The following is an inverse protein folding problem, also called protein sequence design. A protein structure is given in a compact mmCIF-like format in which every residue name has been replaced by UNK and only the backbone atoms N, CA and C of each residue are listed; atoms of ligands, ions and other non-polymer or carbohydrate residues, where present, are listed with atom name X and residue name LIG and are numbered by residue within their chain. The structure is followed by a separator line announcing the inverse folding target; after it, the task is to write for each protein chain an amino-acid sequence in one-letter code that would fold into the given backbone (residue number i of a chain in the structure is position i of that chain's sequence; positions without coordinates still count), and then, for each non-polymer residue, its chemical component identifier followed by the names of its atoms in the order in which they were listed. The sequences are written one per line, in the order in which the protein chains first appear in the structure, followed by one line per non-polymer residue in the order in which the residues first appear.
data_IF_650617192832
#
_entry.id   IF_650617192832
#
_cell.length_a   1.000
_cell.length_b   1.000
_cell.length_c   1.000
_cell.angle_alpha   90.00
_cell.angle_beta   90.00
_cell.angle_gamma   90.00
#
_symmetry.space_group_name_H-M   'P 1'
#
loop_
_entity.id
_entity.type
_entity.pdbx_description
1 polymer ?
#
# COMPACT_ATOMS: atom_id res chain seq x y z
N UNK A 1 -6.65 -15.32 9.78
CA UNK A 1 -6.50 -14.63 8.68
C UNK A 1 -6.58 -13.00 9.53
N UNK A 2 -5.27 -11.81 8.75
CA UNK A 2 -5.59 -10.86 8.92
C UNK A 2 -6.43 -10.49 8.07
N UNK A 3 -7.73 -8.73 8.27
CA UNK A 3 -8.49 -8.57 7.36
C UNK A 3 -8.16 -7.55 6.52
N UNK A 4 -6.52 -7.04 7.14
CA UNK A 4 -6.02 -5.90 6.21
C UNK A 4 -4.61 -6.48 5.65
N UNK A 5 -4.32 -6.33 4.73
CA UNK A 5 -2.72 -6.13 4.83
C UNK A 5 -2.50 -4.68 4.15
N UNK A 6 -1.44 -3.64 4.74
CA UNK A 6 -1.15 -2.24 3.66
C UNK A 6 0.62 -2.95 3.53
N UNK A 7 0.43 -3.06 1.98
CA UNK A 7 1.65 -3.67 1.30
C UNK A 7 2.32 -2.02 0.41
N UNK A 8 3.33 -2.01 1.05
CA UNK A 8 4.53 -1.24 0.17
C UNK A 8 5.53 -1.72 -0.33
N UNK A 9 5.37 -1.38 -1.83
CA UNK A 9 6.38 -1.85 -2.59
C UNK A 9 7.44 -1.38 -2.41
N UNK A 10 8.26 -1.47 -1.92
CA UNK A 10 10.02 -0.53 -2.29
C UNK A 10 11.01 -1.16 -3.21
N UNK A 11 11.61 -0.04 -3.85
CA UNK A 11 13.05 -0.09 -4.42
C UNK A 11 13.69 0.95 -4.38
N UNK A 12 15.01 0.90 -3.43
CA UNK A 12 16.04 1.76 -3.11
C UNK A 12 15.44 2.95 -2.67
N UNK A 13 14.62 2.81 -1.89
CA UNK A 13 13.51 3.69 -1.00
C UNK A 13 14.20 4.08 0.56
N UNK A 14 15.35 3.84 0.66
CA UNK A 14 15.95 4.23 2.39
C UNK A 14 15.04 5.15 2.79
N UNK A 15 15.79 6.45 2.38
CA UNK A 15 15.12 7.81 2.51
C UNK A 15 13.59 8.23 2.58
N UNK A 16 12.53 7.62 1.40
CA UNK A 16 11.31 7.40 2.02
C UNK A 16 10.74 6.87 2.89
N UNK A 17 11.21 5.51 3.09
CA UNK A 17 10.91 4.31 4.21
C UNK A 17 10.77 5.28 5.55
N UNK A 18 12.08 5.99 6.00
CA UNK A 18 12.31 6.80 7.08
C UNK A 18 11.39 7.44 7.15
N UNK A 19 11.21 8.37 5.68
CA UNK A 19 10.14 9.47 5.98
C UNK A 19 8.61 9.23 6.20
N UNK A 20 8.22 8.37 5.52
CA UNK A 20 6.98 8.25 5.54
C UNK A 20 6.16 7.00 6.41
N UNK A 21 7.41 5.76 6.60
CA UNK A 21 6.67 4.57 7.05
C UNK A 21 5.99 4.64 8.70
N UNK A 22 6.76 5.99 9.26
CA UNK A 22 5.92 6.25 10.75
C UNK A 22 4.63 6.61 11.13
N UNK A 23 4.17 7.41 9.72
CA UNK A 23 3.09 7.58 9.69
C UNK A 23 1.69 6.52 9.22
N UNK A 24 2.23 5.58 8.32
CA UNK A 24 1.94 4.57 7.55
C UNK A 24 1.85 3.50 9.34
N UNK A 25 2.25 3.07 10.06
CA UNK A 25 2.57 2.41 11.23
C UNK A 25 1.63 2.63 12.23
N UNK A 26 1.61 4.37 12.52
CA UNK A 26 1.13 4.76 13.42
C UNK A 26 -0.30 5.15 13.52
N UNK A 27 -0.71 5.08 11.81
CA UNK A 27 -2.19 5.27 11.57
C UNK A 27 -2.39 3.95 11.24
N UNK A 28 -2.01 2.77 11.23
CA UNK A 28 -2.30 1.66 10.94
C UNK A 28 -2.43 0.75 11.85
N UNK A 29 -2.52 0.98 12.94
CA UNK A 29 -2.20 0.07 14.21
C UNK A 29 -3.79 -0.05 14.91
N UNK A 30 -4.19 -1.05 14.03
CA UNK A 30 -5.51 -1.15 14.11
C UNK A 30 -5.76 -3.09 14.97
N UNK A 31 -7.00 -3.97 15.06
CA UNK A 31 -6.69 -5.45 15.46
C UNK A 31 -7.10 -6.15 14.14
N UNK A 32 -6.50 -6.74 13.54
CA UNK A 32 -6.48 -7.46 12.44
C UNK A 32 -5.91 -7.08 11.12
N UNK A 33 -4.65 -6.03 11.16
CA UNK A 33 -4.00 -5.12 10.39
C UNK A 33 -2.55 -5.43 10.14
N UNK A 34 -2.28 -5.55 9.14
CA UNK A 34 -0.57 -5.54 9.01
C UNK A 34 -0.19 -4.73 8.28
N UNK A 35 1.14 -4.39 8.46
CA UNK A 35 2.17 -3.43 7.60
C UNK A 35 2.87 -4.76 6.98
N UNK A 36 3.06 -4.26 5.96
CA UNK A 36 4.15 -5.46 4.70
C UNK A 36 4.84 -4.19 4.05
N UNK A 37 6.44 -4.07 4.16
CA UNK A 37 6.84 -3.79 3.01
C UNK A 37 7.94 -5.07 1.81
N UNK A 38 7.46 -4.70 1.00
CA UNK A 38 7.88 -5.85 -0.05
C UNK A 38 8.92 -5.02 -0.71
N UNK A 39 10.19 -5.75 -0.82
CA UNK A 39 11.53 -5.32 -0.93
C UNK A 39 11.88 -5.67 -2.14
N UNK A 40 11.93 -4.30 -3.51
CA UNK A 40 12.05 -5.51 -4.76
C UNK A 40 13.30 -5.02 -4.83
N UNK A 41 14.45 -6.39 -4.42
CA UNK A 41 15.58 -6.39 -4.91
C UNK A 41 16.30 -4.75 -4.56
N UNK A 42 16.28 -4.55 -3.29
CA UNK A 42 16.92 -2.90 -3.41
C UNK A 42 18.56 -3.27 -2.56
N UNK A 43 19.46 -2.32 -3.24
CA UNK A 43 20.97 -2.38 -3.40
C UNK A 43 21.19 -1.34 -2.27
N UNK A 44 20.22 -0.48 -2.07
CA UNK A 44 20.64 0.70 -0.86
C UNK A 44 20.41 -0.32 0.55
N UNK A 45 20.60 0.41 1.87
CA UNK A 45 20.41 0.12 3.21
C UNK A 45 18.15 -0.34 3.42
N UNK A 46 17.82 -0.13 2.68
CA UNK A 46 16.01 -0.13 2.54
C UNK A 46 15.42 -1.23 3.83
N UNK A 47 16.06 -2.77 3.34
CA UNK A 47 15.76 -3.59 4.16
C UNK A 47 16.95 -3.89 5.45
N UNK A 48 17.88 -3.38 5.51
CA UNK A 48 18.56 -2.68 6.68
C UNK A 48 17.75 -1.97 7.80
N UNK A 49 17.16 -1.20 6.72
CA UNK A 49 16.14 0.30 7.40
C UNK A 49 14.79 -0.69 8.09
N UNK A 50 13.87 -1.64 7.62
CA UNK A 50 12.92 -1.87 7.57
C UNK A 50 12.93 -2.87 9.67
N UNK A 51 14.46 -3.54 9.22
CA UNK A 51 14.59 -4.71 10.02
C UNK A 51 15.15 -4.22 11.33
N UNK A 52 15.71 -3.08 11.41
CA UNK A 52 16.67 -2.18 12.62
C UNK A 52 15.37 -1.16 13.28
N UNK A 53 14.94 -0.39 12.58
CA UNK A 53 14.30 0.94 12.57
C UNK A 53 12.62 0.33 13.01
N UNK A 54 12.33 -0.65 12.01
CA UNK A 54 10.43 -1.17 11.97
C UNK A 54 10.57 -2.31 12.48
N UNK A 55 10.67 -2.63 13.37
CA UNK A 55 10.83 -4.64 13.55
C UNK A 55 9.31 -5.22 13.45
N UNK A 56 8.08 -3.85 13.92
CA UNK A 56 6.97 -4.68 13.85
C UNK A 56 6.56 -4.43 11.91
N UNK A 57 6.81 -4.28 11.21
CA UNK A 57 6.81 -4.49 9.64
C UNK A 57 7.19 -5.74 9.34
N UNK A 58 6.27 -6.51 8.54
CA UNK A 58 6.99 -7.44 7.79
C UNK A 58 7.57 -7.22 6.77
N UNK A 59 8.70 -7.57 6.56
CA UNK A 59 10.06 -7.61 5.15
C UNK A 59 9.65 -8.74 4.49
N UNK A 60 9.24 -8.17 3.44
CA UNK A 60 8.79 -9.45 1.90
C UNK A 60 9.85 -9.11 1.19
N UNK A 61 11.22 -9.89 0.80
CA UNK A 61 12.00 -9.95 -0.23
C UNK A 61 11.75 -10.31 -1.45
N UNK A 62 11.87 -9.67 -2.43
CA UNK A 62 11.85 -10.14 -3.59
C UNK A 62 13.24 -10.82 -4.05
N UNK A 63 13.50 -11.70 -4.85
CA UNK A 63 15.12 -12.21 -5.35
C UNK A 63 15.64 -11.10 -6.50
N UNK A 64 14.94 -10.62 -7.13
CA UNK A 64 15.02 -9.43 -8.11
C UNK A 64 14.12 -8.41 -8.37
N UNK A 65 14.58 -7.24 -9.04
CA UNK A 65 13.35 -6.29 -9.53
C UNK A 65 12.43 -6.69 -10.77
N UNK A 66 11.30 -6.80 -10.48
CA UNK A 66 10.29 -7.52 -11.19
C UNK A 66 9.70 -6.17 -11.63
N UNK A 67 9.96 -5.16 -11.08
CA UNK A 67 9.29 -3.64 -12.03
C UNK A 67 8.13 -2.87 -11.18
N UNK A 68 7.19 -2.85 -11.12
CA UNK A 68 6.27 -2.30 -10.43
C UNK A 68 4.98 -3.63 -10.15
N UNK A 69 4.34 -3.98 -11.42
CA UNK A 69 3.10 -4.83 -11.77
C UNK A 69 3.24 -6.20 -10.87
N UNK A 70 4.58 -6.40 -11.39
CA UNK A 70 4.79 -7.86 -11.24
C UNK A 70 5.44 -8.08 -9.78
N UNK A 71 6.19 -7.12 -8.98
CA UNK A 71 7.06 -7.04 -7.70
C UNK A 71 5.51 -6.70 -7.09
N UNK A 72 4.28 -6.68 -7.39
CA UNK A 72 3.05 -6.40 -6.03
C UNK A 72 2.50 -7.71 -6.01
N UNK A 73 2.47 -8.48 -7.62
CA UNK A 73 1.94 -9.72 -7.91
C UNK A 73 2.65 -10.84 -7.19
N UNK A 74 3.98 -10.77 -6.76
CA UNK A 74 4.87 -11.62 -6.29
C UNK A 74 4.82 -11.61 -4.81
N UNK A 75 4.61 -10.22 -4.62
CA UNK A 75 4.50 -9.79 -2.85
C UNK A 75 3.20 -10.31 -2.38
N UNK A 76 1.94 -10.42 -2.79
CA UNK A 76 0.87 -10.56 -2.85
C UNK A 76 0.35 -11.86 -2.19
N UNK A 77 1.20 -12.85 -3.56
CA UNK A 77 1.50 -14.17 -3.21
C UNK A 77 1.43 -14.94 -1.39
N UNK A 78 2.32 -13.99 -1.31
CA UNK A 78 2.92 -13.98 0.60
C UNK A 78 2.01 -13.41 1.42
N UNK A 79 0.99 -12.71 1.14
CA UNK A 79 -0.08 -12.23 2.09
C UNK A 79 -1.33 -12.52 2.35
N UNK A 80 -1.08 -13.00 3.03
CA UNK A 80 -3.06 -13.57 3.87
C UNK A 80 -3.78 -12.44 4.61
N UNK A 81 -4.71 -12.06 3.64
CA UNK A 81 -5.50 -11.19 4.12
C UNK A 81 -6.27 -10.40 3.43
N UNK A 82 -8.03 -10.76 3.47
CA UNK A 82 -9.07 -10.78 2.52
C UNK A 82 -9.07 -9.21 2.25
N UNK A 83 -8.97 -8.19 2.40
CA UNK A 83 -7.90 -7.22 1.86
C UNK A 83 -7.20 -6.39 2.03
N UNK A 84 -6.37 -5.93 0.84
CA UNK A 84 -5.35 -5.38 0.69
C UNK A 84 -4.94 -3.91 0.10
N UNK A 85 -3.71 -3.01 0.62
CA UNK A 85 -3.31 -1.92 0.10
C UNK A 85 -2.55 -1.83 -0.78
N UNK A 86 -2.52 -1.31 -1.83
CA UNK A 86 -1.37 -1.16 -2.62
C UNK A 86 -1.16 0.23 -2.53
N UNK A 87 0.24 0.64 -1.74
CA UNK A 87 0.45 1.72 -0.84
C UNK A 87 1.55 1.85 -1.97
N UNK A 88 2.17 3.14 -2.38
CA UNK A 88 3.54 3.36 -2.54
C UNK A 88 4.27 3.92 -1.45
N UNK A 89 6.11 3.96 -1.54
CA UNK A 89 6.51 4.54 -0.15
C UNK A 89 6.53 5.96 -0.27
N UNK A 90 6.11 7.06 -0.69
CA UNK A 90 6.60 8.09 -0.55
C UNK A 90 4.99 8.92 -0.54
N UNK A 91 3.99 8.06 0.62
CA UNK A 91 2.51 8.46 1.01
C UNK A 91 2.74 8.69 2.33
N UNK A 92 2.25 9.91 2.73
CA UNK A 92 1.53 10.26 3.66
C UNK A 92 0.88 9.97 4.10
N UNK A 93 0.14 9.06 5.24
CA UNK A 93 -1.09 8.80 5.57
C UNK A 93 -1.79 9.69 6.96
N UNK A 94 -3.08 9.60 7.16
CA UNK A 94 -3.60 10.49 7.78
C UNK A 94 -4.16 9.53 9.06
N UNK A 95 -4.50 10.35 10.22
CA UNK A 95 -5.67 9.44 11.08
C UNK A 95 -6.62 8.98 10.50
N UNK A 96 -7.15 7.88 10.37
CA UNK A 96 -8.59 7.21 10.06
C UNK A 96 -9.03 7.28 8.50
N UNK A 97 -7.40 7.06 8.15
CA UNK A 97 -7.61 6.75 6.28
C UNK A 97 -8.13 5.40 6.18
N UNK A 98 -7.78 4.43 6.56
CA UNK A 98 -7.95 3.10 6.30
C UNK A 98 -9.51 2.56 6.77
N UNK A 99 -9.88 2.76 7.56
CA UNK A 99 -11.26 2.67 8.00
C UNK A 99 -12.29 2.91 7.12
N UNK A 100 -12.56 4.11 6.35
CA UNK A 100 -13.75 4.39 5.98
C UNK A 100 -13.63 3.43 4.44
N UNK A 101 -12.62 2.91 3.91
CA UNK A 101 -12.42 2.61 3.05
C UNK A 101 -12.26 0.64 3.29
N UNK A 102 -12.20 0.38 4.17
CA UNK A 102 -12.43 -1.33 4.61
C UNK A 102 -14.61 -0.69 4.84
N UNK A 103 -14.44 0.04 5.30
CA UNK A 103 -16.04 -0.06 5.82
C UNK A 103 -17.14 0.20 4.57
N UNK A 104 -16.50 0.99 3.54
CA UNK A 104 -17.45 1.12 2.24
C UNK A 104 -16.98 -0.18 1.70
N UNK A 105 -15.98 -1.27 1.63
CA UNK A 105 -15.93 -2.05 0.92
C UNK A 105 -16.98 -3.91 1.69
N UNK A 106 -17.10 -3.55 2.75
CA UNK A 106 -17.98 -4.02 3.70
C UNK A 106 -19.26 -3.87 2.68
N UNK A 107 -19.83 -2.93 3.08
CA UNK A 107 -21.38 -2.82 2.33
C UNK A 107 -21.54 -2.66 1.19
N UNK A 108 -20.82 -2.55 0.10
CA UNK A 108 -20.75 -2.63 -0.96
C UNK A 108 -19.89 -3.92 -1.81
N UNK A 109 -20.21 -5.30 -1.15
CA UNK A 109 -19.58 -6.08 -2.10
C UNK A 109 -19.37 -6.82 -3.15
N UNK A 110 -20.18 -5.84 -4.49
CA UNK A 110 -19.79 -5.49 -5.36
C UNK A 110 -18.74 -5.06 -6.27
N UNK A 111 -18.18 -4.07 -5.53
CA UNK A 111 -16.88 -3.16 -5.78
C UNK A 111 -15.72 -3.74 -5.58
N UNK A 112 -14.71 -3.85 -6.89
CA UNK A 112 -13.50 -4.88 -6.20
C UNK A 112 -12.61 -4.24 -5.82
N UNK A 113 -12.10 -2.59 -6.08
CA UNK A 113 -11.91 -1.78 -5.65
C UNK A 113 -12.05 -0.61 -5.33
N UNK A 114 -11.29 0.25 -4.70
CA UNK A 114 -11.75 1.77 -4.22
C UNK A 114 -10.41 2.23 -3.70
N UNK A 115 -10.31 3.98 -4.17
CA UNK A 115 -9.09 4.66 -3.96
C UNK A 115 -9.51 5.95 -3.33
N UNK A 116 -8.52 6.01 -2.13
CA UNK A 116 -9.12 7.73 -1.13
C UNK A 116 -8.23 8.64 -2.44
N UNK A 117 -9.36 9.66 -1.49
CA UNK A 117 -8.60 11.15 -2.35
C UNK A 117 -7.06 11.31 -1.66
N UNK A 118 -6.28 11.93 -2.98
CA UNK A 118 -4.75 11.94 -2.87
C UNK A 118 -4.28 13.38 -2.57
N UNK A 119 -4.39 13.77 -1.83
CA UNK A 119 -4.18 15.21 -1.73
C UNK A 119 -2.15 15.59 -1.94
N UNK A 120 -2.26 16.88 -2.54
CA UNK A 120 -0.40 17.10 -2.72
C UNK A 120 0.10 17.60 -1.69
N UNK A 121 1.30 16.82 -1.47
CA UNK A 121 2.03 16.98 -0.18
C UNK A 121 2.79 18.22 0.03
N UNK A 122 3.05 19.06 -0.89
CA UNK A 122 3.53 20.42 -1.27
C UNK A 122 2.83 21.63 -0.91
N UNK A 123 0.69 21.11 -1.20
CA UNK A 123 0.06 22.03 -0.95
C UNK A 123 -1.33 21.24 -0.33
N UNK A 124 -1.58 20.90 0.72
CA UNK A 124 -2.57 19.75 1.25
C UNK A 124 -4.05 20.51 0.58
N UNK A 125 -4.31 21.17 0.37
CA UNK A 125 -5.30 22.20 0.04
C UNK A 125 -5.84 21.70 -1.33
N UNK A 126 -4.98 20.74 -2.27
CA UNK A 126 -5.03 20.50 -3.75
C UNK A 126 -5.23 19.06 -3.95
N UNK A 127 -5.39 18.74 -4.42
CA UNK A 127 -5.61 17.30 -4.85
C UNK A 127 -3.70 17.18 -6.11
N UNK A 128 -3.16 16.08 -5.32
CA UNK A 128 -1.98 15.14 -6.12
C UNK A 128 -2.50 15.16 -7.42
N UNK A 129 -3.65 14.18 -7.23
CA UNK A 129 -4.54 13.21 -8.13
C UNK A 129 -5.67 13.37 -7.86
N UNK A 130 -6.94 13.50 -8.69
CA UNK A 130 -7.98 13.63 -8.87
C UNK A 130 -8.83 12.08 -8.72
N UNK A 131 -8.23 11.03 -9.13
CA UNK A 131 -8.22 9.80 -9.69
C UNK A 131 -9.06 9.86 -11.16
N UNK A 132 -9.21 8.62 -11.83
CA UNK A 132 -9.77 8.48 -13.50
C UNK A 132 -10.92 8.27 -12.51
N UNK A 133 -12.14 9.34 -12.63
CA UNK A 133 -13.33 9.18 -12.37
C UNK A 133 -14.10 8.42 -13.61
N UNK A 134 -14.21 7.68 -13.59
CA UNK A 134 -15.47 6.99 -14.48
C UNK A 134 -14.46 5.62 -15.76
N UNK A 135 -13.57 4.80 -15.37
CA UNK A 135 -13.62 4.21 -16.41
C UNK A 135 -13.96 2.79 -16.41
N UNK A 136 -14.91 2.31 -17.35
CA UNK A 136 -15.39 0.65 -17.25
C UNK A 136 -14.30 -0.17 -17.88
N UNK A 137 -13.74 -0.94 -17.06
CA UNK A 137 -12.59 -1.57 -17.16
C UNK A 137 -13.31 -3.06 -17.61
N UNK A 138 -13.43 -3.20 -19.08
CA UNK A 138 -13.92 -4.57 -19.09
C UNK A 138 -13.19 -5.67 -19.81
N UNK A 139 -11.71 -5.55 -19.51
CA UNK A 139 -10.64 -6.52 -19.83
C UNK A 139 -9.79 -6.65 -17.75
N UNK A 140 -9.75 -7.95 -18.13
CA UNK A 140 -9.08 -8.70 -16.76
C UNK A 140 -7.66 -8.09 -16.49
N UNK A 141 -7.95 -6.76 -16.77
CA UNK A 141 -6.32 -5.92 -16.13
C UNK A 141 -6.26 -5.38 -15.28
N UNK A 142 -5.05 -5.49 -14.23
CA UNK A 142 -5.01 -4.87 -12.86
C UNK A 142 -5.26 -3.76 -13.45
N UNK A 143 -6.56 -2.44 -12.87
CA UNK A 143 -6.07 -1.00 -13.03
C UNK A 143 -5.52 -0.77 -11.96
N UNK A 144 -3.65 -0.24 -12.27
CA UNK A 144 -3.45 0.20 -10.93
C UNK A 144 -3.48 1.41 -11.41
N UNK A 145 -4.39 1.83 -10.42
CA UNK A 145 -4.12 3.02 -8.98
C UNK A 145 -3.12 3.09 -8.60
N UNK A 146 -2.29 3.77 -8.28
CA UNK A 146 -0.77 4.26 -7.72
C UNK A 146 -1.24 4.39 -6.35
N UNK A 147 -2.27 3.53 -5.39
CA UNK A 147 -3.04 3.67 -4.48
C UNK A 147 -4.00 2.92 -3.92
N UNK A 148 -4.41 1.65 -4.15
CA UNK A 148 -5.64 1.20 -4.23
C UNK A 148 -5.90 0.27 -2.78
N UNK A 149 -7.26 0.30 -2.10
CA UNK A 149 -7.62 -0.59 -1.66
C UNK A 149 -8.46 -1.71 -2.67
N UNK A 150 -8.10 -2.73 -2.06
CA UNK A 150 -8.68 -4.41 -3.33
C UNK A 150 -8.93 -5.59 -2.54
N UNK A 151 -9.96 -5.87 -2.62
CA UNK A 151 -10.93 -7.13 -2.06
C UNK A 151 -10.04 -8.60 -2.45
N UNK A 152 -9.68 -9.35 -2.09
CA UNK A 152 -9.13 -10.49 -2.53
C UNK A 152 -10.09 -11.46 -2.59
#
# INVERSE_FOLDING_TARGET
MKRVSVVILNWNGEAMLRQFLPSVIAYSEAEGVEVCVADNASSDASCDVVRKEFPAVRLIELEENYGFAEGYNRALQQVDAEYVVLLNSDIEVTPHWLEPLRDFMEVHPEVAACQPKLLSQRNKEFFEYAGAAGGISTVMGILFAADGFLKR
#
